data_IF_144600725286
#
_entry.id   IF_144600725286
#
_cell.length_a   1.000
_cell.length_b   1.000
_cell.length_c   1.000
_cell.angle_alpha   90.00
_cell.angle_beta   90.00
_cell.angle_gamma   90.00
#
_symmetry.space_group_name_H-M   'P 1'
#
loop_
_entity.id
_entity.type
_entity.pdbx_description
1 polymer ?
#
# COMPACT_ATOMS: atom_id res chain seq x y z
N UNK A 1 108.50 181.08 31.20
CA UNK A 1 107.65 180.83 29.79
C UNK A 1 108.23 179.27 29.66
N UNK A 2 109.77 178.69 29.32
CA UNK A 2 110.57 177.49 29.02
C UNK A 2 109.64 176.65 29.96
N UNK A 3 109.56 176.73 31.00
CA UNK A 3 109.20 175.47 32.27
C UNK A 3 107.46 174.76 31.51
N UNK A 4 106.48 175.78 30.92
CA UNK A 4 105.32 175.48 31.00
C UNK A 4 105.10 174.81 29.35
N UNK A 5 105.92 175.11 28.81
CA UNK A 5 106.71 174.79 27.16
C UNK A 5 106.57 173.18 27.33
N UNK A 6 107.86 172.72 28.52
CA UNK A 6 107.99 171.73 28.38
C UNK A 6 107.57 170.63 28.73
N UNK A 7 106.63 170.75 29.91
CA UNK A 7 106.10 170.34 30.75
C UNK A 7 104.91 170.32 29.47
N UNK A 8 104.18 170.47 28.45
CA UNK A 8 102.98 170.14 27.88
C UNK A 8 103.66 169.47 26.89
N UNK A 9 104.34 169.26 26.36
CA UNK A 9 105.34 168.62 25.35
C UNK A 9 106.02 167.05 25.72
N UNK A 10 105.97 167.00 27.42
CA UNK A 10 106.10 165.84 28.19
C UNK A 10 104.24 165.12 28.27
N UNK A 11 103.49 166.05 28.35
CA UNK A 11 102.30 165.57 28.43
C UNK A 11 101.52 164.95 27.24
N UNK A 12 101.61 165.58 25.91
CA UNK A 12 101.67 165.26 24.92
C UNK A 12 102.63 164.08 24.19
N UNK A 13 103.49 163.98 24.77
CA UNK A 13 104.22 162.88 24.28
C UNK A 13 103.63 161.68 25.19
N UNK A 14 103.68 161.94 26.21
CA UNK A 14 102.93 160.31 27.26
C UNK A 14 101.35 159.85 26.69
N UNK A 15 100.83 161.40 26.10
CA UNK A 15 99.40 161.20 25.44
C UNK A 15 99.39 160.15 24.24
N UNK A 16 100.43 160.72 23.14
CA UNK A 16 100.69 160.28 21.72
C UNK A 16 101.26 158.40 22.60
N UNK A 17 101.99 158.31 23.76
CA UNK A 17 102.38 157.07 24.19
C UNK A 17 101.27 156.24 24.58
N UNK A 18 100.07 156.49 25.39
CA UNK A 18 98.88 156.34 25.85
C UNK A 18 97.76 155.42 24.69
N UNK A 19 97.59 156.41 23.63
CA UNK A 19 97.08 156.15 21.90
C UNK A 19 97.78 155.26 21.45
N UNK A 20 98.65 155.52 21.52
CA UNK A 20 99.73 154.00 20.46
C UNK A 20 99.53 153.14 21.14
N UNK A 21 99.42 152.55 22.18
CA UNK A 21 99.20 151.77 23.12
C UNK A 21 97.79 151.28 22.74
N UNK A 22 96.84 152.11 23.57
CA UNK A 22 95.39 151.99 22.98
C UNK A 22 94.95 151.25 21.60
N UNK A 23 95.63 152.16 20.66
CA UNK A 23 95.49 151.47 18.79
C UNK A 23 96.25 149.89 18.64
N UNK A 24 97.09 149.65 19.46
CA UNK A 24 97.66 148.44 19.46
C UNK A 24 96.80 147.24 20.10
N UNK A 25 96.54 147.82 21.27
CA UNK A 25 95.00 146.81 21.84
C UNK A 25 94.11 146.61 20.72
N UNK A 26 93.47 147.85 20.79
CA UNK A 26 92.60 147.47 19.64
C UNK A 26 92.96 146.83 18.27
N UNK A 27 94.22 146.63 17.85
CA UNK A 27 93.68 146.27 16.63
C UNK A 27 94.69 144.67 16.85
N UNK A 28 95.26 144.40 18.42
CA UNK A 28 95.22 142.99 18.61
C UNK A 28 93.48 142.29 18.76
N UNK A 29 92.68 143.04 19.79
CA UNK A 29 91.63 142.75 19.59
C UNK A 29 90.97 142.59 18.30
N UNK A 30 91.08 143.66 17.46
CA UNK A 30 90.41 143.22 16.34
C UNK A 30 90.62 141.99 15.25
N UNK A 31 92.08 142.01 15.46
CA UNK A 31 92.55 140.52 15.26
C UNK A 31 92.27 139.42 16.17
N UNK A 32 92.17 139.08 16.83
CA UNK A 32 91.31 138.14 17.65
C UNK A 32 89.70 137.77 17.98
N UNK A 33 89.13 139.09 17.27
CA UNK A 33 88.11 139.04 16.94
C UNK A 33 87.68 138.35 15.52
N UNK A 34 88.49 138.72 14.75
CA UNK A 34 88.41 137.93 13.30
C UNK A 34 89.12 136.64 13.36
N UNK A 35 89.61 136.21 14.28
CA UNK A 35 90.47 135.07 14.30
C UNK A 35 89.09 134.18 15.19
N UNK A 36 88.35 134.71 16.13
CA UNK A 36 87.34 133.79 16.61
C UNK A 36 85.95 133.96 16.06
N UNK A 37 85.86 135.26 14.71
CA UNK A 37 84.67 134.71 13.95
C UNK A 37 84.97 134.30 12.97
N UNK A 38 85.75 134.05 11.79
CA UNK A 38 86.52 132.60 11.68
C UNK A 38 86.25 131.11 12.03
N UNK A 39 86.72 131.07 13.38
CA UNK A 39 86.72 130.03 13.77
C UNK A 39 85.57 129.41 14.46
N UNK A 40 84.13 130.93 14.50
CA UNK A 40 82.82 130.15 14.94
C UNK A 40 82.20 130.18 13.57
N UNK A 41 82.68 130.79 12.40
CA UNK A 41 82.02 130.56 10.84
C UNK A 41 82.69 129.22 10.26
N UNK A 42 83.92 128.49 10.27
CA UNK A 42 84.27 127.20 10.27
C UNK A 42 83.43 126.24 11.10
N UNK A 43 83.12 126.26 12.67
CA UNK A 43 82.20 125.57 13.56
C UNK A 43 80.86 125.44 12.83
N UNK A 44 80.20 126.72 12.44
CA UNK A 44 79.46 126.38 12.28
C UNK A 44 78.73 125.69 10.75
N UNK A 45 79.89 126.35 9.82
CA UNK A 45 79.94 125.47 8.48
C UNK A 45 79.89 123.79 8.83
N UNK A 46 80.83 123.58 9.42
CA UNK A 46 80.92 122.33 9.93
C UNK A 46 79.86 121.45 10.50
N UNK A 47 79.31 121.81 11.64
CA UNK A 47 78.03 121.51 11.91
C UNK A 47 76.49 121.78 10.82
N UNK A 48 76.73 122.49 10.22
CA UNK A 48 76.05 122.32 9.46
C UNK A 48 75.50 121.07 8.19
N UNK A 49 77.17 121.39 7.90
CA UNK A 49 77.28 119.73 7.03
C UNK A 49 76.89 118.47 7.64
N UNK A 50 77.39 118.50 8.90
CA UNK A 50 77.40 117.28 10.01
C UNK A 50 75.10 116.95 10.00
N UNK A 51 74.69 118.22 10.32
CA UNK A 51 73.37 118.17 10.09
C UNK A 51 72.52 117.83 8.69
N UNK A 52 73.10 118.35 7.85
CA UNK A 52 73.09 117.65 6.23
C UNK A 52 72.65 116.37 6.36
N UNK A 53 74.04 115.96 6.25
CA UNK A 53 75.14 114.71 6.26
C UNK A 53 73.90 113.45 6.97
N UNK A 54 73.16 113.80 8.16
CA UNK A 54 72.81 113.00 9.15
C UNK A 54 71.24 113.49 8.92
N UNK A 55 70.54 114.25 7.95
CA UNK A 55 69.22 113.96 7.45
C UNK A 55 69.08 113.10 6.74
N UNK A 56 70.42 113.27 5.59
CA UNK A 56 70.29 112.39 4.26
C UNK A 56 70.53 110.69 4.68
N UNK A 57 70.95 110.54 5.66
CA UNK A 57 71.27 109.11 6.44
C UNK A 57 70.08 109.08 7.03
N UNK A 58 69.64 109.43 7.88
CA UNK A 58 67.88 109.34 8.28
C UNK A 58 66.48 109.32 7.14
N UNK A 59 67.22 109.84 6.09
CA UNK A 59 66.04 110.06 5.18
C UNK A 59 66.00 108.75 4.19
N UNK A 60 67.08 108.12 4.04
CA UNK A 60 67.81 107.04 3.39
C UNK A 60 67.01 105.91 4.18
N UNK A 61 67.31 105.77 5.53
CA UNK A 61 67.13 105.13 6.40
C UNK A 61 65.34 104.63 6.13
N UNK A 62 64.58 105.76 6.24
CA UNK A 62 63.02 105.85 6.87
C UNK A 62 62.75 105.10 4.95
N UNK A 63 63.26 105.72 3.93
CA UNK A 63 62.57 105.37 2.88
C UNK A 63 63.32 103.73 2.83
N UNK A 64 64.13 103.06 3.39
CA UNK A 64 64.76 101.47 3.28
C UNK A 64 63.52 100.98 3.88
N UNK A 65 63.50 101.68 5.31
CA UNK A 65 62.36 100.68 6.04
C UNK A 65 61.01 100.87 5.43
N UNK A 66 60.01 101.68 4.98
CA UNK A 66 59.12 101.74 4.36
C UNK A 66 59.18 100.85 3.03
N UNK A 67 60.27 100.53 2.26
CA UNK A 67 60.23 99.32 0.96
C UNK A 67 60.35 98.08 1.89
N UNK A 68 61.25 97.86 2.73
CA UNK A 68 60.76 96.70 3.80
C UNK A 68 60.04 96.48 4.69
N UNK A 69 58.83 97.44 4.70
CA UNK A 69 57.68 97.02 5.25
C UNK A 69 56.63 96.82 4.00
N UNK A 70 57.27 97.34 2.78
CA UNK A 70 55.97 97.18 2.30
C UNK A 70 56.26 95.64 1.19
N UNK A 71 57.19 95.11 1.38
CA UNK A 71 57.60 94.02 1.24
C UNK A 71 56.99 92.62 1.76
N UNK A 72 57.59 92.71 3.38
CA UNK A 72 57.00 92.08 4.27
C UNK A 72 55.17 92.29 4.15
N UNK A 73 54.41 92.92 4.10
CA UNK A 73 53.05 93.35 4.18
C UNK A 73 52.65 92.68 2.63
N UNK A 74 53.55 92.51 1.76
CA UNK A 74 53.08 91.72 0.02
C UNK A 74 53.64 90.12 0.89
N UNK A 75 54.36 89.71 1.14
CA UNK A 75 54.94 88.62 1.72
C UNK A 75 53.60 87.92 2.45
N UNK A 76 53.22 88.47 3.58
CA UNK A 76 52.06 88.46 4.86
C UNK A 76 50.43 88.11 4.20
N UNK A 77 50.06 89.01 2.84
CA UNK A 77 49.16 88.93 1.89
C UNK A 77 49.38 87.32 1.46
N UNK A 78 50.54 87.05 0.51
CA UNK A 78 50.41 86.32 -0.28
C UNK A 78 50.54 84.47 0.90
N UNK A 79 51.10 84.88 2.07
CA UNK A 79 50.82 83.74 3.20
C UNK A 79 49.81 83.54 3.44
N UNK A 80 49.05 85.11 4.05
CA UNK A 80 47.50 84.36 4.21
C UNK A 80 46.65 84.28 3.14
N UNK A 81 46.97 84.36 1.69
CA UNK A 81 46.30 83.65 0.51
C UNK A 81 46.72 82.05 0.62
N UNK A 82 47.65 81.42 0.60
CA UNK A 82 48.18 80.24 0.83
C UNK A 82 47.63 79.47 1.50
N UNK A 83 47.76 79.90 3.00
CA UNK A 83 47.20 79.20 3.93
C UNK A 83 45.46 79.07 3.64
N UNK A 84 44.91 79.89 3.11
CA UNK A 84 43.01 80.05 3.00
C UNK A 84 42.94 78.94 1.95
N UNK A 85 44.22 78.96 0.75
CA UNK A 85 44.00 77.70 -0.13
C UNK A 85 44.34 76.27 0.32
N UNK A 86 45.33 76.13 1.23
CA UNK A 86 45.48 75.18 1.60
C UNK A 86 44.73 75.05 2.69
N UNK A 87 44.01 75.55 3.66
CA UNK A 87 42.85 75.12 4.75
C UNK A 87 41.26 74.33 3.58
N UNK A 88 41.46 75.40 2.42
CA UNK A 88 40.43 74.21 1.54
C UNK A 88 40.84 72.98 1.12
N UNK A 89 41.95 73.33 0.49
CA UNK A 89 42.17 71.81 -0.12
C UNK A 89 42.09 70.60 1.04
N UNK A 90 42.53 71.03 1.78
CA UNK A 90 42.57 70.31 3.58
C UNK A 90 40.76 69.91 3.52
N UNK A 91 39.94 70.63 3.62
CA UNK A 91 38.48 70.58 3.77
C UNK A 91 38.27 69.69 2.97
N UNK A 92 38.35 69.88 1.40
CA UNK A 92 37.63 69.19 0.62
C UNK A 92 38.33 67.97 0.58
N UNK A 93 39.73 67.45 0.93
CA UNK A 93 40.19 66.61 1.06
C UNK A 93 39.87 65.17 2.06
N UNK A 94 39.39 66.42 2.81
CA UNK A 94 38.98 65.38 4.78
C UNK A 94 37.48 65.00 4.27
N UNK A 95 36.80 65.74 3.34
CA UNK A 95 35.37 65.43 2.99
C UNK A 95 34.97 64.21 2.10
N UNK A 96 35.94 64.22 1.44
CA UNK A 96 36.13 63.45 0.28
C UNK A 96 36.41 62.06 0.55
N UNK A 97 37.67 61.62 2.09
CA UNK A 97 37.64 60.62 2.36
C UNK A 97 36.71 60.08 3.41
N UNK A 98 35.66 61.17 4.11
CA UNK A 98 34.53 60.77 4.92
C UNK A 98 33.77 59.88 3.54
N UNK A 99 33.50 60.20 2.89
CA UNK A 99 32.88 59.71 1.75
C UNK A 99 33.22 58.49 0.91
N UNK A 100 34.61 58.35 1.15
CA UNK A 100 35.40 57.04 0.49
C UNK A 100 35.17 56.40 1.78
N UNK A 101 35.27 56.62 2.75
CA UNK A 101 35.22 55.25 4.11
C UNK A 101 33.75 54.88 4.35
N UNK A 102 32.61 55.87 4.17
CA UNK A 102 31.51 55.28 4.11
C UNK A 102 30.70 54.57 2.98
N UNK A 103 31.65 54.54 1.88
CA UNK A 103 31.21 53.91 0.64
C UNK A 103 31.88 52.56 1.06
N UNK A 104 33.19 52.51 1.60
CA UNK A 104 34.26 51.45 2.07
C UNK A 104 33.09 50.83 3.20
N UNK A 105 32.48 51.20 3.71
CA UNK A 105 32.03 50.43 4.75
C UNK A 105 30.46 49.83 4.22
N UNK A 106 30.09 50.29 4.06
CA UNK A 106 29.02 49.83 2.38
C UNK A 106 29.18 48.33 1.90
N UNK A 107 30.45 48.69 1.16
CA UNK A 107 30.66 47.68 0.51
C UNK A 107 31.48 46.34 1.23
N UNK A 108 31.78 46.46 2.28
CA UNK A 108 31.62 45.62 3.45
C UNK A 108 30.75 44.73 3.98
N UNK A 109 29.99 45.51 4.29
CA UNK A 109 28.79 45.34 5.10
C UNK A 109 28.34 44.13 3.60
N UNK A 110 28.10 44.06 2.66
CA UNK A 110 27.93 43.58 1.12
C UNK A 110 28.28 42.48 1.08
N UNK A 111 29.70 42.58 1.13
CA UNK A 111 30.85 41.05 1.27
C UNK A 111 30.07 40.49 2.66
N UNK A 112 30.26 40.54 3.82
CA UNK A 112 29.66 40.10 4.53
C UNK A 112 28.70 39.16 4.41
N UNK A 113 27.17 39.89 3.56
CA UNK A 113 25.79 39.73 3.10
C UNK A 113 26.35 38.23 1.81
N UNK A 114 27.43 38.66 1.25
CA UNK A 114 27.40 37.90 0.44
C UNK A 114 27.83 36.40 0.63
N UNK A 115 28.95 36.60 1.38
CA UNK A 115 29.63 35.62 2.66
C UNK A 115 28.54 34.73 3.32
N UNK A 116 27.49 35.28 3.67
CA UNK A 116 26.12 34.45 4.58
C UNK A 116 25.61 33.55 3.72
N UNK A 117 25.32 34.49 2.42
CA UNK A 117 24.52 33.93 1.32
C UNK A 117 24.95 32.76 0.78
N UNK A 118 26.65 32.50 0.54
CA UNK A 118 27.52 31.57 -0.49
C UNK A 118 27.24 30.63 1.02
N UNK A 119 27.17 30.24 1.75
CA UNK A 119 27.29 29.63 3.37
C UNK A 119 25.93 28.98 2.75
N UNK A 120 25.01 29.67 2.89
CA UNK A 120 24.12 28.79 2.66
C UNK A 120 23.61 27.97 1.65
N UNK A 121 23.98 28.99 0.40
CA UNK A 121 23.90 28.09 -0.85
C UNK A 121 25.16 26.82 -0.74
N UNK A 122 25.78 26.43 -0.15
CA UNK A 122 26.77 25.40 -0.02
C UNK A 122 25.97 24.75 0.63
N UNK A 123 25.48 25.03 1.70
CA UNK A 123 24.91 24.02 2.85
C UNK A 123 23.55 22.82 1.87
N UNK A 124 22.68 24.02 1.17
CA UNK A 124 22.17 23.69 0.42
C UNK A 124 22.44 22.24 -1.01
N UNK A 125 23.46 22.75 -1.81
CA UNK A 125 24.35 21.84 -2.25
C UNK A 125 24.48 20.54 -1.91
N UNK A 126 24.89 20.65 -0.40
CA UNK A 126 25.43 19.76 0.21
C UNK A 126 24.35 18.01 0.31
N UNK A 127 23.24 18.83 0.66
CA UNK A 127 21.65 18.46 0.81
C UNK A 127 21.26 17.47 -0.47
N UNK A 128 21.36 18.39 -1.38
CA UNK A 128 21.02 18.01 -2.87
C UNK A 128 22.05 17.07 -3.14
N UNK A 129 23.37 17.15 -3.25
CA UNK A 129 24.57 15.99 -3.07
C UNK A 129 24.26 14.37 -2.32
N UNK A 130 23.55 14.52 -1.14
CA UNK A 130 23.31 13.45 -0.38
C UNK A 130 21.82 12.79 -1.20
N UNK A 131 21.05 13.95 -1.24
CA UNK A 131 19.71 13.02 -1.65
C UNK A 131 19.85 12.49 -3.70
N UNK A 132 20.82 13.24 -3.85
CA UNK A 132 20.90 12.27 -5.27
C UNK A 132 21.33 11.36 -5.37
N UNK A 133 22.84 11.01 -4.13
CA UNK A 133 23.10 9.90 -3.57
C UNK A 133 22.15 8.75 -3.66
N UNK A 134 21.09 9.39 -2.54
CA UNK A 134 20.45 8.22 -1.95
C UNK A 134 19.52 7.61 -2.68
N UNK A 135 18.74 8.64 -4.11
CA UNK A 135 17.87 8.42 -5.31
C UNK A 135 19.14 7.30 -6.22
N UNK A 136 20.10 7.53 -6.49
CA UNK A 136 20.78 6.62 -7.30
C UNK A 136 20.93 5.07 -6.59
N UNK A 137 21.30 5.10 -4.99
CA UNK A 137 21.41 3.68 -4.93
C UNK A 137 19.83 2.97 -4.61
N UNK A 138 18.42 3.90 -4.88
CA UNK A 138 17.26 3.35 -4.31
C UNK A 138 16.84 2.94 -6.10
N UNK A 139 17.69 3.55 -7.48
CA UNK A 139 17.76 3.41 -8.51
C UNK A 139 17.94 1.57 -8.98
N UNK A 140 19.13 1.82 -8.81
CA UNK A 140 19.81 0.61 -8.72
C UNK A 140 19.24 -0.35 -8.16
N UNK A 141 18.96 -0.40 -6.56
CA UNK A 141 18.22 -1.51 -5.93
C UNK A 141 16.22 -2.24 -6.54
N UNK A 142 16.13 -0.71 -7.11
CA UNK A 142 14.84 -1.09 -7.91
C UNK A 142 14.99 -1.49 -9.40
N UNK A 143 16.42 -1.33 -10.11
CA UNK A 143 16.94 -2.13 -11.43
C UNK A 143 17.23 -3.54 -11.01
N UNK A 144 17.74 -3.95 -9.90
CA UNK A 144 18.39 -5.05 -9.60
C UNK A 144 16.72 -6.17 -9.32
N UNK A 145 15.35 -5.11 -8.50
CA UNK A 145 14.71 -6.19 -8.15
C UNK A 145 14.05 -6.10 -9.86
N UNK A 146 13.97 -5.53 -10.54
CA UNK A 146 12.81 -5.52 -11.75
C UNK A 146 13.84 -6.56 -12.50
N UNK A 147 15.03 -6.85 -12.55
CA UNK A 147 15.89 -8.33 -13.15
C UNK A 147 15.54 -8.89 -12.36
N UNK A 148 15.22 -9.23 -11.26
CA UNK A 148 15.15 -10.27 -10.80
C UNK A 148 13.14 -10.56 -11.11
N UNK A 149 12.41 -9.88 -10.98
CA UNK A 149 11.35 -10.13 -11.49
C UNK A 149 11.09 -10.74 -12.76
N UNK A 150 11.97 -10.34 -13.91
CA UNK A 150 12.15 -10.43 -15.34
C UNK A 150 12.37 -11.83 -15.24
N UNK A 151 13.29 -12.22 -14.45
CA UNK A 151 13.62 -13.51 -14.66
C UNK A 151 12.54 -14.59 -13.94
N UNK A 152 11.51 -14.31 -13.10
CA UNK A 152 10.71 -14.96 -12.79
C UNK A 152 9.70 -15.08 -13.67
N UNK A 153 9.14 -14.17 -14.08
CA UNK A 153 8.20 -14.08 -14.98
C UNK A 153 8.43 -15.13 -16.47
N UNK A 154 9.73 -15.16 -16.83
CA UNK A 154 10.34 -16.13 -17.59
C UNK A 154 10.35 -17.57 -17.17
N UNK A 155 10.77 -17.64 -15.77
CA UNK A 155 10.91 -18.87 -15.76
C UNK A 155 8.92 -19.80 -15.50
N UNK A 156 8.24 -18.54 -14.77
CA UNK A 156 7.14 -19.11 -14.68
C UNK A 156 6.39 -19.44 -16.50
N UNK A 157 6.64 -18.55 -17.30
CA UNK A 157 6.44 -18.67 -18.45
C UNK A 157 6.72 -19.59 -19.39
N UNK A 158 8.17 -20.33 -19.19
CA UNK A 158 8.61 -21.55 -19.35
C UNK A 158 8.29 -23.16 -18.74
N UNK A 159 7.50 -22.60 -16.88
CA UNK A 159 6.59 -23.96 -16.78
C UNK A 159 5.22 -24.07 -16.99
N UNK A 160 4.71 -22.74 -17.30
CA UNK A 160 3.37 -22.84 -17.70
C UNK A 160 3.36 -23.56 -19.20
N UNK A 161 4.51 -23.36 -20.14
CA UNK A 161 4.31 -23.87 -21.26
C UNK A 161 4.78 -25.52 -21.28
N UNK A 162 5.20 -25.80 -20.26
CA UNK A 162 5.89 -27.60 -19.74
C UNK A 162 4.56 -27.95 -19.58
N UNK A 163 4.17 -27.56 -18.57
CA UNK A 163 2.57 -27.67 -18.31
C UNK A 163 1.75 -27.91 -18.92
N UNK A 164 1.07 -26.87 -19.97
CA UNK A 164 0.24 -27.13 -20.99
C UNK A 164 0.48 -28.21 -22.15
N UNK A 165 1.99 -28.98 -22.37
CA UNK A 165 2.65 -29.74 -23.21
C UNK A 165 1.96 -30.99 -22.23
N UNK A 166 2.54 -31.15 -21.01
CA UNK A 166 2.16 -32.58 -20.34
C UNK A 166 0.92 -32.44 -20.10
N UNK A 167 -0.41 -31.92 -20.02
CA UNK A 167 -1.79 -31.52 -20.55
C UNK A 167 -2.33 -32.06 -21.64
N UNK A 168 -1.58 -31.99 -22.72
CA UNK A 168 -2.25 -32.23 -23.96
C UNK A 168 -1.64 -33.46 -24.17
N UNK A 169 -0.21 -33.93 -23.64
CA UNK A 169 -0.07 -35.53 -23.94
C UNK A 169 -0.89 -36.43 -23.12
N UNK A 170 -1.16 -35.96 -22.35
CA UNK A 170 -1.92 -36.30 -21.06
C UNK A 170 -3.62 -36.52 -22.00
N UNK A 171 -3.95 -35.55 -22.53
CA UNK A 171 -5.37 -35.45 -23.26
C UNK A 171 -5.52 -36.22 -24.38
N UNK A 172 -4.40 -36.58 -25.33
CA UNK A 172 -3.84 -37.27 -26.39
C UNK A 172 -3.74 -38.42 -26.00
N UNK A 173 -3.37 -39.10 -25.15
CA UNK A 173 -3.28 -40.36 -24.57
C UNK A 173 -4.87 -40.73 -24.13
N UNK A 174 -5.24 -40.07 -23.04
CA UNK A 174 -6.82 -40.73 -22.47
C UNK A 174 -7.82 -40.76 -24.18
N UNK A 175 -7.55 -39.44 -24.82
CA UNK A 175 -8.73 -39.71 -26.22
C UNK A 175 -8.49 -41.32 -26.74
N UNK A 176 -6.92 -41.52 -26.99
CA UNK A 176 -7.14 -42.69 -27.46
C UNK A 176 -7.57 -44.05 -26.92
N UNK A 177 -7.39 -43.75 -25.69
CA UNK A 177 -8.07 -45.06 -24.43
C UNK A 177 -9.32 -44.93 -24.89
N UNK A 178 -10.07 -43.55 -24.62
CA UNK A 178 -11.23 -43.51 -24.99
C UNK A 178 -12.30 -43.66 -26.17
N UNK A 179 -11.33 -44.30 -27.34
CA UNK A 179 -11.48 -44.14 -28.68
C UNK A 179 -11.58 -46.08 -28.69
N UNK A 180 -10.47 -46.60 -28.10
CA UNK A 180 -10.35 -47.92 -27.89
C UNK A 180 -11.36 -48.63 -27.44
N UNK A 181 -11.87 -47.78 -26.08
CA UNK A 181 -12.81 -48.73 -25.35
C UNK A 181 -14.58 -48.19 -26.09
N UNK A 182 -14.74 -47.10 -26.58
CA UNK A 182 -15.85 -46.90 -27.42
C UNK A 182 -15.92 -48.41 -28.54
N UNK A 183 -15.16 -48.49 -29.59
CA UNK A 183 -14.58 -49.57 -30.05
C UNK A 183 -14.79 -51.23 -29.45
N UNK A 184 -15.11 -51.21 -28.08
CA UNK A 184 -15.05 -52.91 -27.55
C UNK A 184 -16.13 -52.40 -27.15
N UNK A 185 -16.47 -51.42 -26.86
CA UNK A 185 -18.32 -51.25 -26.55
C UNK A 185 -19.49 -51.37 -27.43
N UNK A 186 -19.14 -51.12 -28.73
CA UNK A 186 -19.45 -51.48 -30.28
C UNK A 186 -19.68 -52.40 -30.65
N UNK A 187 -18.24 -53.50 -30.38
CA UNK A 187 -17.98 -54.59 -30.51
C UNK A 187 -18.99 -55.44 -29.24
N UNK A 188 -19.06 -55.23 -28.42
CA UNK A 188 -19.69 -55.70 -27.43
C UNK A 188 -21.80 -55.95 -28.14
N UNK A 189 -21.94 -54.52 -28.36
CA UNK A 189 -22.98 -54.37 -28.43
C UNK A 189 -23.44 -55.33 -29.84
N UNK A 190 -22.85 -55.31 -30.31
CA UNK A 190 -22.91 -56.50 -31.90
C UNK A 190 -23.22 -57.89 -30.78
N UNK A 191 -22.63 -58.49 -30.31
CA UNK A 191 -22.33 -59.24 -29.81
C UNK A 191 -24.02 -59.62 -29.07
N UNK A 192 -24.03 -58.71 -28.07
CA UNK A 192 -25.11 -58.45 -27.09
C UNK A 192 -26.45 -59.00 -28.36
N UNK A 193 -26.24 -58.35 -29.42
CA UNK A 193 -27.45 -57.98 -30.18
C UNK A 193 -27.57 -59.39 -30.89
N UNK A 194 -26.53 -60.04 -31.84
CA UNK A 194 -26.88 -61.56 -32.17
C UNK A 194 -26.66 -62.52 -31.61
N UNK A 195 -26.36 -62.21 -29.93
CA UNK A 195 -26.97 -63.40 -28.89
C UNK A 195 -28.80 -63.29 -28.68
N UNK A 196 -29.11 -61.76 -28.70
CA UNK A 196 -30.42 -61.80 -28.48
C UNK A 196 -31.26 -62.57 -29.52
N UNK A 197 -30.85 -62.05 -30.61
CA UNK A 197 -31.15 -62.63 -31.82
C UNK A 197 -31.32 -64.37 -31.59
N UNK A 198 -30.21 -64.94 -31.59
CA UNK A 198 -30.64 -66.28 -30.98
C UNK A 198 -31.07 -67.25 -29.99
N UNK A 199 -30.95 -66.21 -28.86
CA UNK A 199 -31.48 -66.97 -27.72
C UNK A 199 -33.12 -67.44 -28.64
N UNK A 200 -34.00 -65.50 -28.70
CA UNK A 200 -35.18 -65.44 -29.39
C UNK A 200 -35.57 -67.07 -30.72
N UNK A 201 -34.39 -67.29 -30.90
CA UNK A 201 -35.21 -68.28 -32.06
C UNK A 201 -34.83 -69.98 -31.60
N UNK A 202 -34.02 -70.13 -30.40
CA UNK A 202 -34.16 -70.78 -29.30
C UNK A 202 -35.42 -71.23 -28.54
N UNK A 203 -36.05 -69.69 -28.27
CA UNK A 203 -37.17 -69.68 -27.37
C UNK A 203 -37.96 -70.30 -28.43
N UNK A 204 -38.26 -70.18 -29.60
CA UNK A 204 -39.50 -69.89 -30.30
C UNK A 204 -39.53 -71.62 -30.94
N UNK A 205 -38.25 -72.18 -31.11
CA UNK A 205 -38.15 -73.34 -31.70
C UNK A 205 -38.48 -74.31 -30.21
N UNK A 206 -38.35 -74.08 -28.99
CA UNK A 206 -38.27 -74.79 -27.65
C UNK A 206 -40.56 -74.42 -27.77
N UNK A 207 -40.52 -73.35 -27.79
CA UNK A 207 -42.25 -73.19 -27.66
C UNK A 207 -42.74 -74.03 -29.03
N UNK A 208 -42.24 -74.41 -30.19
CA UNK A 208 -42.70 -75.13 -31.33
C UNK A 208 -42.70 -76.90 -30.73
N UNK A 209 -41.63 -77.09 -29.68
CA UNK A 209 -41.39 -78.81 -28.96
C UNK A 209 -42.02 -78.80 -27.84
N UNK A 210 -42.08 -77.69 -27.69
CA UNK A 210 -43.55 -77.62 -26.52
C UNK A 210 -44.75 -78.10 -26.77
N UNK A 211 -44.98 -77.20 -27.84
CA UNK A 211 -46.56 -77.53 -28.72
C UNK A 211 -46.45 -78.76 -29.11
N UNK A 212 -45.44 -79.30 -29.52
CA UNK A 212 -45.39 -80.52 -30.39
C UNK A 212 -45.24 -81.84 -29.27
N UNK A 213 -44.87 -81.54 -28.26
CA UNK A 213 -45.20 -82.97 -26.96
C UNK A 213 -46.72 -82.40 -26.58
N UNK A 214 -47.18 -81.31 -25.96
CA UNK A 214 -48.15 -81.14 -25.88
C UNK A 214 -49.34 -81.91 -26.84
N UNK A 215 -49.54 -81.90 -28.18
CA UNK A 215 -49.77 -82.61 -28.95
C UNK A 215 -49.88 -84.03 -29.31
N UNK A 216 -48.71 -84.90 -29.08
CA UNK A 216 -48.40 -86.43 -28.53
C UNK A 216 -48.81 -86.67 -27.08
N UNK A 217 -48.87 -85.73 -26.24
CA UNK A 217 -49.49 -86.09 -24.99
C UNK A 217 -51.13 -85.89 -25.15
N UNK A 218 -51.54 -85.61 -26.17
CA UNK A 218 -53.02 -85.17 -26.96
C UNK A 218 -52.93 -86.78 -27.65
N UNK A 219 -52.58 -87.48 -27.87
CA UNK A 219 -52.60 -88.86 -29.21
C UNK A 219 -52.52 -89.62 -28.17
N UNK A 220 -51.71 -89.84 -27.29
CA UNK A 220 -51.13 -90.96 -25.94
C UNK A 220 -52.30 -90.59 -24.92
N UNK A 221 -53.33 -91.62 -24.22
CA UNK A 221 -54.10 -91.54 -23.31
C UNK A 221 -55.19 -90.42 -23.05
N UNK A 222 -56.16 -90.88 -22.84
CA UNK A 222 -57.07 -90.20 -22.25
C UNK A 222 -56.91 -90.93 -20.66
N UNK A 223 -56.40 -89.65 -19.74
CA UNK A 223 -56.68 -90.34 -18.46
C UNK A 223 -57.79 -88.65 -18.43
N UNK A 224 -59.00 -88.75 -17.46
CA UNK A 224 -60.10 -88.46 -17.10
C UNK A 224 -59.61 -88.28 -15.88
N UNK A 225 -58.85 -86.79 -15.88
CA UNK A 225 -58.70 -86.19 -14.01
C UNK A 225 -59.70 -85.60 -14.41
N UNK A 226 -60.57 -86.31 -13.84
CA UNK A 226 -61.73 -85.16 -12.75
C UNK A 226 -61.17 -83.92 -11.85
N UNK A 227 -60.64 -82.94 -12.54
CA UNK A 227 -59.81 -81.56 -11.44
C UNK A 227 -61.11 -81.33 -10.86
N UNK A 228 -61.38 -81.98 -9.82
CA UNK A 228 -62.64 -80.98 -8.72
C UNK A 228 -61.88 -79.46 -8.37
N UNK A 229 -62.39 -78.99 -9.20
CA UNK A 229 -62.10 -77.11 -9.15
C UNK A 229 -62.12 -77.09 -7.46
N UNK A 230 -61.34 -76.03 -7.46
CA UNK A 230 -61.17 -76.06 -5.77
C UNK A 230 -62.46 -74.84 -5.36
N UNK A 231 -63.19 -75.99 -4.37
CA UNK A 231 -64.51 -75.43 -3.68
C UNK A 231 -63.88 -74.69 -2.44
N UNK A 232 -64.73 -73.37 -2.39
CA UNK A 232 -64.82 -72.54 -1.06
C UNK A 232 -65.70 -73.76 -0.33
N UNK A 233 -64.30 -73.66 1.28
CA UNK A 233 -65.39 -74.70 1.94
C UNK A 233 -66.12 -73.75 2.98
N UNK A 234 -65.01 -73.10 3.73
CA UNK A 234 -65.62 -72.42 4.82
C UNK A 234 -64.62 -70.59 4.38
N UNK A 235 -65.29 -69.43 5.34
CA UNK A 235 -64.51 -68.30 5.36
C UNK A 235 -64.44 -67.95 7.22
N UNK A 236 -63.24 -67.63 7.05
CA UNK A 236 -62.65 -67.34 8.35
C UNK A 236 -62.18 -66.05 8.94
N UNK A 237 -62.16 -65.54 9.73
CA UNK A 237 -61.15 -64.75 10.35
C UNK A 237 -59.82 -65.04 10.82
N UNK A 238 -58.69 -64.80 10.64
CA UNK A 238 -57.18 -65.11 11.30
C UNK A 238 -56.98 -63.48 11.63
N UNK A 239 -56.61 -63.94 13.24
CA UNK A 239 -56.67 -63.00 14.36
C UNK A 239 -55.32 -62.32 13.86
N UNK A 240 -54.88 -61.01 13.71
CA UNK A 240 -53.80 -60.43 13.32
C UNK A 240 -53.51 -59.27 14.51
N UNK A 241 -52.35 -59.13 14.63
CA UNK A 241 -52.34 -57.73 16.07
C UNK A 241 -51.07 -57.15 14.90
N UNK A 242 -51.45 -55.47 15.50
CA UNK A 242 -50.58 -54.60 14.52
C UNK A 242 -49.31 -54.08 15.58
N UNK A 243 -48.49 -53.80 15.32
CA UNK A 243 -46.81 -53.34 16.28
C UNK A 243 -47.47 -51.73 16.31
N UNK A 244 -46.70 -51.14 17.35
CA UNK A 244 -46.16 -49.54 16.74
C UNK A 244 -45.43 -49.13 15.73
N UNK A 245 -44.91 -50.47 14.98
CA UNK A 245 -43.86 -49.96 14.00
C UNK A 245 -45.04 -50.20 12.50
N UNK A 246 -46.72 -50.28 12.62
CA UNK A 246 -46.81 -50.63 11.57
C UNK A 246 -46.68 -52.15 10.89
N UNK A 247 -45.68 -53.14 11.54
CA UNK A 247 -45.97 -53.95 11.46
C UNK A 247 -47.25 -54.99 11.54
N UNK A 248 -47.88 -56.08 10.88
CA UNK A 248 -48.64 -56.78 11.40
C UNK A 248 -48.17 -58.28 11.63
N UNK A 249 -48.82 -58.95 12.50
CA UNK A 249 -48.36 -59.95 12.92
C UNK A 249 -49.47 -60.91 13.20
N UNK A 250 -49.82 -62.48 12.66
CA UNK A 250 -50.77 -63.31 12.34
C UNK A 250 -51.09 -63.91 14.24
N UNK A 251 -51.66 -64.06 15.18
CA UNK A 251 -51.46 -64.17 16.35
C UNK A 251 -52.19 -65.98 16.31
N UNK A 252 -50.88 -66.50 16.47
CA UNK A 252 -51.21 -68.44 16.13
C UNK A 252 -51.68 -68.91 17.39
N UNK A 253 -51.26 -68.08 18.47
CA UNK A 253 -51.45 -69.04 19.98
C UNK A 253 -52.92 -68.33 20.72
N UNK A 254 -53.76 -67.37 20.20
CA UNK A 254 -54.88 -66.61 20.35
C UNK A 254 -55.38 -66.32 22.09
N UNK A 255 -54.05 -65.84 22.82
CA UNK A 255 -54.34 -64.52 23.84
C UNK A 255 -53.01 -64.15 24.17
N UNK A 256 -52.29 -63.06 23.05
CA UNK A 256 -51.48 -62.41 23.78
C UNK A 256 -50.21 -62.95 24.15
N UNK A 257 -48.91 -62.97 23.23
CA UNK A 257 -47.24 -62.85 23.83
C UNK A 257 -47.34 -64.89 23.80
N UNK A 258 -46.94 -65.16 22.79
CA UNK A 258 -44.74 -66.04 23.22
C UNK A 258 -44.41 -65.44 21.61
N UNK A 259 -42.70 -64.83 21.87
CA UNK A 259 -42.15 -64.76 20.78
C UNK A 259 -41.47 -65.64 20.12
N UNK A 260 -41.57 -65.14 18.77
CA UNK A 260 -41.91 -64.28 18.04
C UNK A 260 -43.22 -64.57 17.55
N UNK A 261 -44.07 -63.91 17.56
CA UNK A 261 -45.21 -63.86 16.90
C UNK A 261 -44.70 -63.71 15.33
N UNK A 262 -45.33 -64.49 14.56
CA UNK A 262 -44.98 -64.67 12.84
C UNK A 262 -45.83 -63.50 12.21
N UNK A 263 -44.55 -63.19 11.82
CA UNK A 263 -44.02 -61.54 11.07
C UNK A 263 -45.01 -61.92 10.03
N UNK A 264 -45.90 -61.19 9.38
CA UNK A 264 -46.50 -60.80 8.15
C UNK A 264 -45.90 -59.59 7.40
N UNK A 265 -45.12 -59.59 6.80
CA UNK A 265 -44.08 -58.47 5.63
C UNK A 265 -44.96 -57.66 5.37
N UNK A 266 -45.27 -56.41 5.49
CA UNK A 266 -46.04 -55.67 4.83
C UNK A 266 -44.84 -54.73 4.44
N UNK A 267 -45.43 -54.62 2.54
CA UNK A 267 -44.71 -53.20 2.48
C UNK A 267 -45.73 -52.17 2.64
N UNK A 268 -45.49 -51.46 3.15
CA UNK A 268 -45.55 -49.94 3.12
C UNK A 268 -46.85 -49.34 3.10
N UNK A 269 -48.14 -49.78 3.01
CA UNK A 269 -49.63 -49.26 3.19
C UNK A 269 -50.31 -49.95 4.17
N UNK A 270 -50.84 -49.00 4.06
CA UNK A 270 -52.13 -48.93 5.60
C UNK A 270 -53.76 -49.58 4.99
N UNK A 271 -53.34 -50.71 4.25
CA UNK A 271 -54.47 -51.57 3.25
C UNK A 271 -54.76 -52.90 4.01
N UNK A 272 -53.95 -52.88 5.29
CA UNK A 272 -54.17 -54.38 6.56
C UNK A 272 -55.61 -53.67 7.16
N UNK A 273 -56.70 -54.30 6.28
CA UNK A 273 -57.88 -54.11 7.30
C UNK A 273 -57.56 -55.15 8.39
N UNK A 274 -57.80 -54.69 9.96
CA UNK A 274 -57.76 -55.62 10.88
C UNK A 274 -58.67 -56.29 10.52
N UNK A 275 -59.36 -57.49 10.89
CA UNK A 275 -60.40 -58.15 10.63
C UNK A 275 -60.48 -59.07 9.03
N UNK A 276 -59.65 -59.09 8.40
CA UNK A 276 -59.82 -59.22 7.02
C UNK A 276 -60.50 -60.71 7.24
N UNK A 277 -61.74 -61.06 6.33
CA UNK A 277 -62.07 -62.22 6.03
C UNK A 277 -61.49 -63.47 4.90
N UNK A 278 -61.19 -64.28 5.51
CA UNK A 278 -60.26 -65.58 4.57
C UNK A 278 -60.75 -66.15 3.96
N UNK A 279 -60.93 -66.71 2.39
CA UNK A 279 -61.75 -67.40 1.90
C UNK A 279 -60.40 -69.31 1.71
N UNK A 280 -61.49 -69.82 2.61
CA UNK A 280 -60.80 -71.54 2.32
C UNK A 280 -61.04 -71.94 1.14
N UNK A 281 -60.31 -72.56 0.38
CA UNK A 281 -60.12 -73.58 -0.48
C UNK A 281 -59.79 -75.18 -0.55
N UNK A 282 -60.29 -75.95 -0.87
CA UNK A 282 -59.99 -77.23 -0.81
C UNK A 282 -58.50 -77.13 -1.75
N UNK A 283 -57.51 -78.01 -1.23
CA UNK A 283 -56.16 -78.08 -2.31
C UNK A 283 -56.76 -79.21 -3.36
N UNK A 284 -56.35 -79.35 -4.78
CA UNK A 284 -56.73 -80.58 -5.77
C UNK A 284 -56.03 -81.37 -4.80
N UNK A 285 -57.10 -82.91 -4.77
CA UNK A 285 -57.09 -84.23 -4.40
C UNK A 285 -56.52 -84.34 -3.28
N UNK A 286 -56.65 -83.48 -1.82
CA UNK A 286 -57.12 -83.81 -0.68
C UNK A 286 -58.39 -83.13 0.17
N UNK A 287 -58.57 -83.24 0.95
CA UNK A 287 -59.79 -83.40 1.87
C UNK A 287 -59.12 -82.50 3.02
N UNK A 288 -58.16 -82.22 3.68
CA UNK A 288 -57.99 -81.94 4.54
C UNK A 288 -56.92 -80.76 4.60
N UNK A 289 -56.18 -80.40 3.26
CA UNK A 289 -55.38 -79.29 2.84
C UNK A 289 -55.97 -78.48 1.93
N UNK A 290 -55.67 -77.43 2.52
CA UNK A 290 -56.19 -75.95 1.89
C UNK A 290 -55.16 -74.77 1.26
N UNK A 291 -55.95 -74.05 0.86
CA UNK A 291 -55.55 -72.81 0.27
C UNK A 291 -55.93 -71.77 0.44
N UNK A 292 -55.17 -70.42 1.42
CA UNK A 292 -55.82 -69.33 2.41
C UNK A 292 -55.78 -68.26 1.17
N UNK A 293 -57.02 -67.76 1.12
CA UNK A 293 -56.98 -66.61 0.15
C UNK A 293 -57.65 -65.44 0.83
N UNK A 294 -57.22 -64.29 0.73
CA UNK A 294 -58.07 -62.89 1.32
C UNK A 294 -59.32 -62.93 0.40
N UNK A 295 -60.15 -63.04 0.89
CA UNK A 295 -61.42 -62.77 -0.03
C UNK A 295 -61.45 -61.06 -0.36
N UNK A 296 -60.79 -59.81 -0.13
CA UNK A 296 -61.17 -59.01 -0.58
C UNK A 296 -59.89 -58.55 -1.77
N UNK A 297 -58.81 -59.20 -1.95
CA UNK A 297 -57.71 -59.10 -2.95
C UNK A 297 -57.19 -60.17 -3.75
N UNK A 298 -57.75 -61.31 -2.79
CA UNK A 298 -57.20 -62.16 -3.72
C UNK A 298 -56.13 -62.93 -3.50
N UNK A 299 -55.16 -62.38 -2.45
CA UNK A 299 -53.65 -62.61 -2.11
C UNK A 299 -53.94 -64.11 -1.53
N UNK A 300 -52.65 -65.01 -1.82
CA UNK A 300 -52.42 -66.56 -1.03
C UNK A 300 -51.71 -66.51 0.10
N UNK A 301 -51.75 -66.56 1.03
CA UNK A 301 -51.21 -66.79 2.15
C UNK A 301 -49.96 -68.65 2.26
N UNK A 302 -48.87 -67.92 2.72
CA UNK A 302 -47.86 -68.95 2.01
C UNK A 302 -46.80 -68.84 3.60
N UNK A 303 -46.20 -70.04 3.93
CA UNK A 303 -44.75 -70.17 4.71
C UNK A 303 -43.52 -69.34 4.18
N UNK A 304 -42.94 -68.69 4.82
CA UNK A 304 -41.80 -67.82 3.93
C UNK A 304 -40.49 -69.12 4.93
N UNK A 305 -40.72 -69.88 5.45
CA UNK A 305 -39.61 -70.76 6.01
C UNK A 305 -39.19 -70.89 8.00
N UNK A 306 -38.47 -71.50 8.38
CA UNK A 306 -37.79 -71.45 9.61
C UNK A 306 -37.64 -69.68 9.99
N UNK A 307 -38.19 -69.79 11.05
CA UNK A 307 -38.31 -68.38 12.11
C UNK A 307 -39.74 -67.52 10.86
N UNK A 308 -40.72 -68.10 11.37
CA UNK A 308 -42.03 -67.66 11.95
C UNK A 308 -42.31 -66.21 11.05
N UNK A 309 -41.94 -66.51 9.65
CA UNK A 309 -42.63 -65.51 8.67
C UNK A 309 -43.40 -66.22 8.02
N UNK A 310 -44.78 -65.87 7.92
CA UNK A 310 -46.17 -65.94 6.77
C UNK A 310 -46.24 -64.56 5.99
N UNK A 311 -46.20 -64.84 4.61
CA UNK A 311 -46.40 -63.94 3.73
C UNK A 311 -47.41 -64.13 3.29
N UNK A 312 -47.64 -63.27 2.28
CA UNK A 312 -48.88 -63.20 0.96
C UNK A 312 -48.79 -62.56 0.11
N UNK A 313 -49.25 -62.78 -1.07
CA UNK A 313 -48.91 -62.16 -1.97
C UNK A 313 -50.04 -62.24 -3.39
N UNK A 314 -50.41 -61.75 -4.27
CA UNK A 314 -51.22 -62.10 -5.33
C UNK A 314 -51.03 -63.31 -6.27
N UNK A 315 -49.96 -63.35 -6.66
CA UNK A 315 -49.27 -64.16 -7.76
C UNK A 315 -48.56 -65.20 -7.09
N UNK A 316 -48.55 -65.76 -6.19
CA UNK A 316 -48.14 -66.76 -5.54
C UNK A 316 -48.68 -68.40 -5.56
N UNK A 317 -47.89 -69.30 -6.41
CA UNK A 317 -48.56 -70.35 -6.55
C UNK A 317 -48.99 -71.18 -5.93
N UNK A 318 -50.28 -72.01 -5.80
CA UNK A 318 -51.36 -72.77 -5.27
C UNK A 318 -50.54 -74.20 -5.02
N UNK A 319 -49.36 -74.27 -6.17
CA UNK A 319 -49.10 -75.64 -5.67
C UNK A 319 -47.57 -75.66 -5.28
N UNK A 320 -47.62 -74.52 -4.71
CA UNK A 320 -46.56 -74.58 -4.26
C UNK A 320 -46.69 -75.04 -2.57
N UNK A 321 -45.98 -76.06 -1.89
CA UNK A 321 -45.77 -76.49 -0.59
C UNK A 321 -46.63 -75.31 0.51
N UNK A 322 -45.23 -74.65 -0.07
CA UNK A 322 -45.16 -73.60 1.12
C UNK A 322 -46.73 -72.81 1.18
N UNK A 323 -47.52 -72.42 0.03
CA UNK A 323 -49.21 -72.13 -0.04
C UNK A 323 -50.12 -73.09 0.51
N UNK A 324 -49.77 -74.48 0.91
CA UNK A 324 -50.69 -75.47 1.09
C UNK A 324 -50.64 -75.46 2.69
N UNK A 325 -51.73 -75.65 3.52
CA UNK A 325 -52.19 -75.55 4.63
C UNK A 325 -52.89 -77.03 5.08
N UNK A 326 -52.72 -77.82 5.73
CA UNK A 326 -53.10 -78.78 6.66
C UNK A 326 -53.83 -78.40 7.80
N UNK A 327 -55.09 -78.58 7.63
CA UNK A 327 -56.26 -78.67 8.66
C UNK A 327 -56.20 -79.93 9.84
N UNK A 328 -55.99 -79.27 11.11
CA UNK A 328 -56.09 -80.37 12.36
C UNK A 328 -57.69 -80.85 12.66
N UNK A 329 -58.64 -80.53 11.74
CA UNK A 329 -59.25 -81.09 12.07
C UNK A 329 -60.29 -81.39 10.68
N UNK A 330 -61.42 -82.21 10.28
CA UNK A 330 -61.88 -82.74 9.01
C UNK A 330 -62.85 -81.47 8.61
N UNK A 331 -62.93 -80.82 7.17
CA UNK A 331 -63.50 -79.85 7.54
C UNK A 331 -65.02 -80.08 7.53
N UNK A 332 -65.97 -81.24 7.38
CA UNK A 332 -66.96 -81.13 7.52
C UNK A 332 -67.89 -80.89 9.45
N UNK A 333 -66.35 -80.39 9.95
CA UNK A 333 -67.13 -80.29 11.49
C UNK A 333 -66.63 -78.66 11.83
N UNK A 334 -66.66 -77.66 10.67
CA UNK A 334 -66.50 -76.64 11.17
C UNK A 334 -67.51 -75.55 11.56
N UNK A 335 -67.60 -74.93 12.48
CA UNK A 335 -68.84 -73.99 12.39
C UNK A 335 -68.40 -72.77 13.36
N UNK A 336 -69.28 -71.86 13.39
CA UNK A 336 -69.24 -70.44 13.45
C UNK A 336 -67.83 -69.97 14.83
N UNK A 337 -67.67 -71.41 15.44
CA UNK A 337 -67.50 -70.80 17.06
C UNK A 337 -66.12 -72.07 17.31
N UNK A 338 -65.43 -72.65 16.13
CA UNK A 338 -64.36 -73.53 15.60
C UNK A 338 -63.18 -72.71 15.50
N UNK A 339 -62.29 -73.34 16.60
CA UNK A 339 -60.83 -72.82 16.34
C UNK A 339 -59.42 -73.88 15.37
N UNK A 340 -59.33 -73.07 14.10
CA UNK A 340 -58.51 -74.61 12.88
C UNK A 340 -57.50 -73.88 13.18
N UNK A 341 -56.77 -75.04 13.70
CA UNK A 341 -55.43 -74.92 13.46
C UNK A 341 -55.15 -75.44 12.29
N UNK A 342 -54.09 -74.88 11.81
CA UNK A 342 -53.62 -75.25 10.22
C UNK A 342 -51.95 -75.27 9.86
N UNK A 343 -51.99 -76.29 9.46
CA UNK A 343 -50.21 -76.86 9.71
C UNK A 343 -49.51 -76.33 8.20
N UNK A 344 -48.50 -75.67 8.10
CA UNK A 344 -47.80 -75.54 6.45
C UNK A 344 -47.43 -76.69 6.20
N UNK A 345 -47.64 -77.25 4.49
CA UNK A 345 -47.40 -78.35 4.28
C UNK A 345 -45.92 -78.54 4.01
N UNK A 346 -44.83 -77.30 3.74
CA UNK A 346 -43.51 -77.31 3.96
C UNK A 346 -42.73 -77.61 5.15
N UNK A 347 -43.05 -76.72 6.09
CA UNK A 347 -42.16 -76.66 7.05
C UNK A 347 -43.12 -76.21 8.62
N UNK A 348 -44.43 -77.18 8.34
CA UNK A 348 -45.08 -77.17 9.35
C UNK A 348 -45.48 -75.86 10.46
N UNK A 349 -45.28 -74.52 10.46
CA UNK A 349 -45.92 -72.91 10.62
C UNK A 349 -47.25 -73.55 10.78
N UNK A 350 -47.82 -73.02 11.66
CA UNK A 350 -48.88 -73.08 12.35
C UNK A 350 -50.21 -71.99 12.26
N UNK A 351 -50.83 -71.77 11.71
CA UNK A 351 -52.29 -70.81 12.03
C UNK A 351 -53.35 -71.05 12.57
N UNK A 352 -53.51 -70.29 13.08
CA UNK A 352 -55.07 -70.37 14.14
C UNK A 352 -56.33 -69.55 13.14
N UNK A 353 -57.32 -69.98 12.97
CA UNK A 353 -58.22 -69.40 12.25
C UNK A 353 -59.18 -69.41 13.53
N UNK A 354 -60.39 -68.40 13.77
CA UNK A 354 -61.26 -68.37 14.57
C UNK A 354 -62.89 -68.11 13.68
#
# INVERSE_FOLDING_TARGET
MHRIVSLQIKKLADEITVQKAATNDLKERLAAAQAAAAEAQATIAAKDADIKKNANVSREHDLNDHKTIDRLAAQLQYEQASKTELQKNFKEQSDTLVETEARLQVAADKVISFTARIAIVEAELEVERKDGRKLKTENKEMSENISQLEKKIEGLQRQLQHDKRSQDELVDSLSKEISKLANKVDEHEKEVSEKTITFLTLEKELWGKKSELTYHLNEVHEPSYDVQAPKLRFRCNIRSEQSSSQDVFFDLNGAGGKTPAVHAISGGSNKWNLNQIWDIYSAPNSNNRVIIKSAGNGSIIWSAGQEHTVCYDKDHSTSDLAAQWDLNITIDNINNNTQVRSYNAKDKTCLICV
#
